data_IF_586577589677
#
_entry.id   IF_586577589677
#
_cell.length_a   1.000
_cell.length_b   1.000
_cell.length_c   1.000
_cell.angle_alpha   90.00
_cell.angle_beta   90.00
_cell.angle_gamma   90.00
#
_symmetry.space_group_name_H-M   'P 1'
#
loop_
_entity.id
_entity.type
_entity.pdbx_description
1 polymer ?
#
# COMPACT_ATOMS: atom_id res chain seq x y z
N UNK A 1 -45.83 12.15 16.95
CA UNK A 1 -44.80 11.73 17.40
C UNK A 1 -43.58 11.35 16.35
N UNK A 2 -42.64 12.17 15.90
CA UNK A 2 -42.04 12.13 15.00
C UNK A 2 -40.72 10.81 15.24
N UNK A 3 -40.61 9.57 14.37
CA UNK A 3 -39.44 8.76 14.26
C UNK A 3 -38.53 9.34 14.64
N UNK A 4 -37.51 9.09 15.43
CA UNK A 4 -35.95 9.44 15.53
C UNK A 4 -35.57 9.37 14.86
N UNK A 5 -35.00 10.29 14.24
CA UNK A 5 -33.85 10.09 12.96
C UNK A 5 -32.83 8.87 12.62
N UNK A 6 -32.84 8.64 11.59
CA UNK A 6 -31.42 7.24 11.64
C UNK A 6 -30.13 7.86 11.72
N UNK A 7 -29.39 6.69 12.56
CA UNK A 7 -28.10 7.33 12.90
C UNK A 7 -27.60 7.64 11.64
N UNK A 8 -26.28 8.23 11.96
CA UNK A 8 -25.44 8.61 10.26
C UNK A 8 -24.86 7.00 10.02
N UNK A 9 -24.51 6.84 8.83
CA UNK A 9 -24.15 5.58 8.44
C UNK A 9 -21.75 5.30 8.96
N UNK A 10 -21.91 4.39 9.86
CA UNK A 10 -20.64 4.43 10.01
C UNK A 10 -19.43 4.68 9.13
N UNK A 11 -18.44 4.95 9.08
CA UNK A 11 -17.51 5.06 7.63
C UNK A 11 -16.81 4.08 7.56
N UNK A 12 -16.63 3.28 6.63
CA UNK A 12 -15.65 1.82 6.04
C UNK A 12 -14.45 1.95 6.77
N UNK A 13 -13.73 3.22 6.14
CA UNK A 13 -12.44 3.68 6.88
C UNK A 13 -12.24 3.67 7.72
N UNK A 14 -13.25 3.35 8.95
CA UNK A 14 -13.37 3.56 10.34
C UNK A 14 -13.61 2.05 10.90
N UNK A 15 -13.94 0.95 10.01
CA UNK A 15 -14.37 -0.39 10.39
C UNK A 15 -13.29 -1.27 10.08
N UNK A 16 -13.80 -2.28 10.46
CA UNK A 16 -12.62 -3.48 10.46
C UNK A 16 -12.15 -3.69 8.94
N UNK A 17 -13.42 -3.32 7.81
CA UNK A 17 -12.77 -3.60 6.29
C UNK A 17 -12.12 -2.55 5.96
N UNK A 18 -11.64 -1.47 6.82
CA UNK A 18 -10.82 -0.36 6.32
C UNK A 18 -9.20 -0.88 6.18
N UNK A 19 -8.62 -2.10 6.80
CA UNK A 19 -6.89 -2.09 6.09
C UNK A 19 -7.64 -3.14 4.45
N UNK A 20 -8.78 -4.03 5.02
CA UNK A 20 -9.08 -4.55 3.07
C UNK A 20 -9.07 -3.32 2.12
N UNK A 21 -9.82 -2.43 2.52
CA UNK A 21 -9.87 -1.51 1.47
C UNK A 21 -8.64 -0.77 1.08
N UNK A 22 -7.89 -0.47 1.90
CA UNK A 22 -6.23 0.23 1.91
C UNK A 22 -5.35 -0.77 0.81
N UNK A 23 -5.71 -2.42 1.26
CA UNK A 23 -5.02 -3.57 0.42
C UNK A 23 -5.31 -3.74 -0.83
N UNK A 24 -6.74 -3.23 -0.93
CA UNK A 24 -7.29 -3.57 -2.31
C UNK A 24 -6.92 -2.59 -3.62
N UNK A 25 -6.95 -1.15 -2.75
CA UNK A 25 -6.63 0.18 -3.57
C UNK A 25 -5.72 0.02 -3.51
N UNK A 26 -4.38 0.14 -3.10
CA UNK A 26 -3.03 -0.70 -3.18
C UNK A 26 -2.53 -1.45 -4.68
N UNK A 27 -3.33 -2.67 -4.77
CA UNK A 27 -3.39 -3.76 -5.40
C UNK A 27 -3.52 -3.19 -6.98
N UNK A 28 -4.95 -2.17 -6.83
CA UNK A 28 -5.26 -1.70 -7.99
C UNK A 28 -4.35 -0.99 -8.44
N UNK A 29 -3.42 0.14 -7.66
CA UNK A 29 -2.75 1.14 -8.33
C UNK A 29 -1.30 0.35 -8.56
N UNK A 30 -1.15 -0.45 -8.02
CA UNK A 30 -0.06 -1.31 -8.65
C UNK A 30 0.10 -2.25 -9.63
N UNK A 31 -1.46 -2.87 -9.77
CA UNK A 31 -1.40 -3.49 -11.03
C UNK A 31 -1.79 -2.49 -12.28
N UNK A 32 -1.82 -1.40 -12.48
CA UNK A 32 -2.17 -0.06 -13.18
C UNK A 32 -1.04 0.03 -13.70
N UNK A 33 0.30 0.39 -12.45
CA UNK A 33 1.43 0.64 -13.16
C UNK A 33 1.71 -0.55 -14.17
N UNK A 34 1.91 -1.51 -13.32
CA UNK A 34 2.31 -2.45 -13.74
C UNK A 34 2.45 -2.82 -15.15
N UNK A 35 0.90 -3.11 -15.58
CA UNK A 35 1.11 -3.06 -17.25
C UNK A 35 0.55 -1.55 -17.73
N UNK A 36 0.65 -0.79 -17.22
CA UNK A 36 0.85 0.83 -18.18
C UNK A 36 2.78 0.89 -18.31
N UNK A 37 3.50 0.80 -17.26
CA UNK A 37 4.98 0.83 -17.66
C UNK A 37 5.41 -0.30 -18.93
N UNK A 38 5.04 -1.13 -18.93
CA UNK A 38 5.42 -2.68 -19.45
C UNK A 38 6.76 -3.02 -19.30
N UNK A 39 6.56 -4.39 -18.37
CA UNK A 39 8.22 -4.76 -17.18
C UNK A 39 9.75 -4.20 -18.31
N UNK A 40 10.66 -3.10 -18.07
CA UNK A 40 11.24 -2.98 -18.82
C UNK A 40 12.10 -3.82 -18.68
N UNK A 41 12.12 -4.76 -18.99
CA UNK A 41 12.93 -5.67 -19.19
C UNK A 41 14.80 -5.38 -19.28
N UNK A 42 15.46 -4.69 -18.24
CA UNK A 42 16.54 -4.40 -18.32
C UNK A 42 17.28 -5.73 -19.09
N UNK A 43 18.30 -5.13 -19.99
CA UNK A 43 18.67 -6.76 -20.68
C UNK A 43 18.99 -7.57 -19.81
N UNK A 44 18.49 -8.78 -19.74
CA UNK A 44 18.41 -9.66 -18.89
C UNK A 44 19.23 -10.79 -19.91
N UNK A 45 20.14 -11.58 -19.46
CA UNK A 45 20.70 -12.50 -20.46
C UNK A 45 20.12 -14.16 -20.38
N UNK A 46 19.71 -13.90 -19.04
CA UNK A 46 19.26 -15.31 -18.54
C UNK A 46 17.23 -15.40 -18.79
N UNK A 47 17.32 -16.33 -19.57
CA UNK A 47 15.97 -16.55 -20.23
C UNK A 47 15.21 -17.00 -18.68
N UNK A 48 15.54 -17.94 -18.21
CA UNK A 48 14.73 -18.40 -16.57
C UNK A 48 13.76 -17.06 -16.01
N UNK A 49 15.00 -16.43 -15.38
CA UNK A 49 15.16 -15.54 -14.80
C UNK A 49 14.13 -14.26 -15.43
N UNK A 50 14.22 -14.35 -16.39
CA UNK A 50 13.14 -13.59 -17.41
C UNK A 50 11.45 -13.88 -17.50
N UNK A 51 11.84 -15.08 -17.62
CA UNK A 51 10.40 -15.94 -17.56
C UNK A 51 9.50 -15.73 -15.91
N UNK A 52 10.45 -15.81 -15.00
CA UNK A 52 10.36 -15.57 -13.78
C UNK A 52 9.29 -14.12 -13.36
N UNK A 53 10.27 -13.38 -13.97
CA UNK A 53 9.35 -11.65 -13.66
C UNK A 53 8.86 -11.68 -14.39
N UNK A 54 7.90 -12.51 -15.76
CA UNK A 54 7.23 -12.09 -16.59
C UNK A 54 6.23 -12.21 -16.13
N UNK A 55 6.02 -14.10 -15.73
CA UNK A 55 4.99 -14.82 -15.40
C UNK A 55 4.80 -14.40 -13.38
N UNK A 56 5.77 -13.92 -12.83
CA UNK A 56 5.74 -13.80 -11.11
C UNK A 56 5.66 -12.53 -10.51
N UNK A 57 6.17 -11.59 -11.46
CA UNK A 57 5.91 -10.12 -11.21
C UNK A 57 4.68 -9.24 -10.61
N UNK A 58 3.61 -9.76 -11.80
CA UNK A 58 2.56 -9.47 -11.21
C UNK A 58 1.83 -10.22 -9.91
N UNK A 59 2.33 -11.08 -9.36
CA UNK A 59 1.66 -11.60 -8.17
C UNK A 59 2.71 -10.49 -6.28
N UNK A 60 3.41 -9.95 -6.85
CA UNK A 60 4.00 -8.92 -6.01
C UNK A 60 3.55 -8.09 -5.41
N UNK A 61 2.36 -7.31 -6.07
CA UNK A 61 1.49 -6.30 -5.50
C UNK A 61 0.18 -6.95 -4.56
N UNK A 62 -0.30 -7.97 -5.18
CA UNK A 62 -1.39 -8.65 -3.82
C UNK A 62 -0.52 -9.46 -2.75
N UNK A 63 0.78 -10.12 -2.88
CA UNK A 63 1.55 -10.50 -1.98
C UNK A 63 1.62 -9.33 -0.60
N UNK A 64 2.28 -8.36 -1.39
CA UNK A 64 2.70 -6.84 -0.74
C UNK A 64 1.59 -6.66 -0.20
N UNK A 65 0.33 -6.46 -0.55
CA UNK A 65 -0.81 -5.80 -0.21
C UNK A 65 -0.96 -6.67 1.10
N UNK A 66 -1.19 -8.11 1.09
CA UNK A 66 -2.17 -8.75 2.19
C UNK A 66 -0.83 -8.91 3.14
N UNK A 67 0.36 -8.92 3.07
CA UNK A 67 1.30 -8.23 3.86
C UNK A 67 0.48 -7.48 5.06
N UNK A 68 1.12 -6.14 3.82
CA UNK A 68 0.48 -4.83 4.48
C UNK A 68 -0.76 -4.51 4.94
N UNK A 69 -1.64 -5.42 4.88
CA UNK A 69 -3.04 -5.56 5.36
C UNK A 69 -2.95 -6.29 6.33
N UNK A 70 -2.39 -7.40 6.94
CA UNK A 70 -2.13 -8.17 8.44
C UNK A 70 -0.99 -7.30 9.49
N UNK A 71 -0.20 -6.45 8.46
CA UNK A 71 -0.09 -5.58 9.73
C UNK A 71 -0.36 -4.71 10.02
N UNK A 72 -1.50 -4.31 9.54
CA UNK A 72 -2.79 -2.81 10.04
C UNK A 72 -3.38 -3.80 10.55
N UNK A 73 -3.71 -4.88 10.68
CA UNK A 73 -4.80 -5.56 11.31
C UNK A 73 -4.17 -5.63 13.36
N UNK A 74 -2.76 -5.92 12.97
CA UNK A 74 -2.05 -6.26 13.71
C UNK A 74 -2.21 -4.57 14.56
N UNK A 75 -1.68 -3.92 14.07
CA UNK A 75 -1.16 -2.53 14.86
C UNK A 75 -2.95 -1.93 15.41
N UNK A 76 -4.19 -2.31 14.65
CA UNK A 76 -5.68 -2.12 14.75
C UNK A 76 -6.08 -2.70 16.00
N UNK A 77 -5.58 -4.21 16.34
CA UNK A 77 -5.42 -4.92 17.26
C UNK A 77 -5.02 -4.20 18.31
N UNK A 78 -3.56 -3.83 18.39
CA UNK A 78 -2.68 -3.28 19.39
C UNK A 78 -3.74 -2.08 19.86
N UNK A 79 -4.04 -1.20 19.02
CA UNK A 79 -4.78 -0.20 19.37
C UNK A 79 -6.24 -0.40 19.94
N UNK A 80 -6.74 -1.46 20.05
CA UNK A 80 -7.77 -1.55 20.52
C UNK A 80 -7.37 -2.62 22.45
N UNK A 81 -6.58 -2.90 21.87
CA UNK A 81 -6.07 -3.76 23.57
C UNK A 81 -5.46 -2.48 24.44
N UNK A 82 -4.63 -1.41 23.73
CA UNK A 82 -4.40 -0.22 24.76
C UNK A 82 -5.62 0.59 24.89
N UNK A 83 -6.37 0.59 24.54
CA UNK A 83 -7.71 1.69 24.73
C UNK A 83 -8.02 2.42 24.29
N UNK A 84 -7.00 2.58 23.19
CA UNK A 84 -6.78 3.90 22.20
C UNK A 84 -8.11 4.12 20.92
N UNK A 85 -8.98 3.47 21.48
CA UNK A 85 -10.19 3.51 20.13
C UNK A 85 -10.58 4.97 19.83
N UNK A 86 -10.91 5.69 21.04
CA UNK A 86 -11.10 7.15 20.76
C UNK A 86 -10.27 7.77 19.66
N UNK A 87 -8.91 7.44 19.62
CA UNK A 87 -7.88 8.42 18.67
C UNK A 87 -8.33 7.74 17.14
N UNK A 88 -9.15 8.49 15.96
CA UNK A 88 -9.78 7.97 15.38
C UNK A 88 -8.42 9.05 14.30
N UNK A 89 -7.45 9.95 14.99
CA UNK A 89 -5.92 9.90 14.10
C UNK A 89 -5.20 8.58 13.93
N UNK A 90 -4.92 7.54 14.74
CA UNK A 90 -4.80 6.21 14.36
C UNK A 90 -4.71 5.43 13.79
N UNK A 91 -5.72 5.87 12.61
CA UNK A 91 -6.38 4.72 11.70
C UNK A 91 -5.23 5.27 10.64
N UNK A 92 -5.10 6.60 9.78
CA UNK A 92 -4.09 7.11 8.73
C UNK A 92 -2.99 7.19 9.24
N UNK A 93 -2.29 7.35 10.64
CA UNK A 93 -1.26 6.94 11.30
C UNK A 93 -0.34 5.35 11.12
N UNK A 94 -1.42 4.62 11.05
CA UNK A 94 -1.29 3.03 11.12
C UNK A 94 -0.74 2.59 9.54
N UNK A 95 -1.87 3.47 8.65
CA UNK A 95 -1.66 2.96 7.32
C UNK A 95 -0.33 3.86 7.05
N UNK A 96 0.33 4.95 7.35
CA UNK A 96 1.73 5.65 7.15
C UNK A 96 2.77 4.69 7.60
N UNK A 97 2.74 4.40 8.57
CA UNK A 97 3.41 2.83 9.05
C UNK A 97 3.86 1.88 8.29
N UNK A 98 2.60 1.38 7.85
CA UNK A 98 3.04 0.48 6.63
C UNK A 98 3.37 0.36 5.58
N UNK A 99 3.18 1.77 4.89
CA UNK A 99 3.66 1.71 3.60
C UNK A 99 4.46 3.05 3.17
N UNK A 100 4.66 4.03 4.65
CA UNK A 100 6.12 4.79 4.23
C UNK A 100 7.46 3.58 4.41
N UNK A 101 7.25 3.05 4.97
CA UNK A 101 8.61 1.90 4.90
C UNK A 101 8.69 1.23 3.02
N UNK A 102 7.28 1.00 2.76
CA UNK A 102 7.63 0.33 1.18
C UNK A 102 7.75 1.34 0.15
N UNK A 103 7.48 2.95 0.22
CA UNK A 103 7.81 4.02 -0.75
C UNK A 103 8.99 4.18 -0.42
N UNK A 104 9.93 3.94 0.35
CA UNK A 104 11.30 4.17 0.69
C UNK A 104 12.20 3.22 0.10
N UNK A 105 11.46 1.98 0.21
CA UNK A 105 11.83 0.55 -0.50
C UNK A 105 11.81 1.40 -2.14
N UNK A 106 10.77 1.34 -2.30
CA UNK A 106 10.64 1.47 -3.64
C UNK A 106 11.16 2.76 -3.99
N UNK A 107 11.71 3.37 -3.90
CA UNK A 107 12.57 4.94 -4.36
C UNK A 107 13.70 4.11 -4.02
N UNK A 108 14.63 3.58 -3.34
CA UNK A 108 15.69 2.57 -3.06
C UNK A 108 16.05 2.32 -4.33
N UNK A 109 15.10 1.25 -4.62
CA UNK A 109 14.83 0.68 -5.58
C UNK A 109 15.00 1.43 -7.17
N UNK A 110 14.27 2.07 -7.09
CA UNK A 110 14.26 2.77 -8.22
C UNK A 110 15.15 3.72 -8.69
N UNK A 111 15.79 4.34 -7.79
CA UNK A 111 16.84 5.35 -8.03
C UNK A 111 18.27 5.34 -7.20
N UNK A 112 18.80 4.41 -6.52
CA UNK A 112 19.87 4.14 -5.97
C UNK A 112 20.38 3.27 -6.39
N UNK A 113 19.48 1.93 -6.45
CA UNK A 113 20.52 0.87 -6.62
C UNK A 113 20.71 0.68 -8.34
N UNK A 114 21.86 0.23 -8.56
CA UNK A 114 22.52 -0.50 -9.78
C UNK A 114 22.09 -1.65 -10.04
N UNK A 115 21.84 -2.34 -11.01
CA UNK A 115 21.42 -3.10 -11.45
C UNK A 115 22.52 -4.15 -11.78
N UNK A 116 23.20 -4.39 -11.23
CA UNK A 116 24.83 -5.48 -11.27
C UNK A 116 24.31 -6.48 -11.86
N UNK A 117 23.22 -7.59 -11.54
CA UNK A 117 22.42 -8.72 -11.74
C UNK A 117 21.39 -8.62 -12.41
N UNK A 118 21.44 -9.80 -13.23
CA UNK A 118 20.24 -10.22 -14.19
C UNK A 118 19.11 -10.31 -12.96
N UNK A 119 19.18 -10.81 -11.88
CA UNK A 119 18.11 -10.52 -10.72
C UNK A 119 17.91 -9.24 -10.23
N UNK A 120 18.43 -8.26 -10.11
CA UNK A 120 18.30 -7.27 -9.68
C UNK A 120 17.73 -6.20 -11.03
N UNK A 121 18.22 -6.49 -12.26
CA UNK A 121 17.57 -6.13 -13.47
C UNK A 121 16.14 -6.62 -13.30
N UNK A 122 16.03 -7.55 -13.11
CA UNK A 122 14.14 -8.06 -12.99
C UNK A 122 13.35 -7.22 -12.01
N UNK A 123 13.92 -7.22 -10.95
CA UNK A 123 13.35 -7.02 -9.82
C UNK A 123 13.39 -5.48 -9.76
N UNK A 124 14.63 -4.69 -10.87
CA UNK A 124 14.21 -2.95 -10.43
C UNK A 124 13.31 -2.66 -11.54
N UNK A 125 13.42 -3.57 -12.86
CA UNK A 125 12.77 -3.04 -13.99
C UNK A 125 11.12 -3.60 -14.17
N UNK A 126 10.89 -4.57 -12.82
CA UNK A 126 9.39 -4.97 -12.89
C UNK A 126 8.54 -4.46 -11.27
N UNK A 127 9.42 -4.17 -10.61
CA UNK A 127 8.76 -4.06 -9.18
C UNK A 127 9.11 -2.21 -8.57
N UNK A 128 10.03 -2.41 -8.55
CA UNK A 128 10.64 -0.43 -8.40
C UNK A 128 9.26 0.22 -8.49
N UNK A 129 9.19 0.79 -9.53
CA UNK A 129 7.99 1.67 -10.06
C UNK A 129 6.83 1.43 -9.92
N UNK A 130 6.12 0.13 -10.09
CA UNK A 130 4.81 -0.17 -9.50
C UNK A 130 4.61 -0.02 -7.92
N UNK A 131 5.88 -0.71 -6.68
CA UNK A 131 5.43 -0.90 -5.72
C UNK A 131 5.47 0.93 -5.40
N UNK A 132 6.52 1.94 -5.95
CA UNK A 132 6.66 3.10 -5.31
C UNK A 132 5.64 4.04 -5.24
N UNK A 133 4.61 3.79 -6.82
CA UNK A 133 3.70 4.71 -7.17
C UNK A 133 2.63 4.68 -6.09
N UNK A 134 2.44 2.91 -6.45
CA UNK A 134 0.98 2.66 -5.55
C UNK A 134 1.27 3.06 -3.52
N UNK A 135 2.68 3.13 -2.98
CA UNK A 135 2.79 3.17 -2.06
C UNK A 135 2.96 4.62 -1.79
N UNK A 136 3.12 5.71 -2.66
CA UNK A 136 3.16 7.08 -2.77
C UNK A 136 1.20 7.49 -2.73
N UNK A 137 0.92 6.89 -3.72
CA UNK A 137 -0.69 7.28 -3.82
C UNK A 137 -1.26 6.41 -2.40
N UNK A 138 -1.23 5.63 -1.90
CA UNK A 138 -2.07 5.04 -0.39
C UNK A 138 -1.24 6.25 0.55
N UNK A 139 -0.26 6.28 0.74
CA UNK A 139 0.80 7.20 1.72
C UNK A 139 0.22 8.85 1.42
N UNK A 140 0.00 9.48 0.24
CA UNK A 140 -0.79 10.89 0.20
C UNK A 140 -1.94 10.70 0.83
N UNK A 141 -2.47 10.07 0.16
CA UNK A 141 -4.22 10.00 0.44
C UNK A 141 -4.70 9.51 2.11
N UNK A 142 -3.42 8.98 2.73
CA UNK A 142 -3.38 8.74 4.18
C UNK A 142 -3.03 9.96 4.81
N UNK A 143 -2.00 11.18 4.04
CA UNK A 143 -1.73 12.05 4.54
C UNK A 143 -3.15 13.14 4.45
N UNK A 144 -3.49 12.93 3.65
CA UNK A 144 -4.62 13.63 3.36
C UNK A 144 -6.36 13.44 4.30
N UNK A 145 -6.16 12.27 4.42
CA UNK A 145 -6.89 11.68 5.78
C UNK A 145 -6.70 11.95 6.64
N UNK A 146 -5.47 11.56 7.54
CA UNK A 146 -5.00 12.22 8.45
C UNK A 146 -5.58 14.21 8.76
N UNK A 147 -5.13 14.85 7.46
CA UNK A 147 -5.27 16.48 7.78
C UNK A 147 -6.86 16.26 7.80
N UNK A 148 -7.81 15.65 7.61
CA UNK A 148 -9.40 15.82 7.20
C UNK A 148 -9.75 15.48 8.58
N UNK A 149 -9.31 14.59 9.15
CA UNK A 149 -9.36 14.14 10.92
C UNK A 149 -9.12 15.41 11.45
N UNK A 150 -7.98 16.03 11.44
CA UNK A 150 -7.46 17.13 12.50
C UNK A 150 -7.80 18.61 12.54
N UNK A 151 -8.44 18.66 11.43
CA UNK A 151 -9.55 19.46 10.88
C UNK A 151 -10.48 19.80 11.19
N UNK A 152 -11.38 18.10 10.89
CA UNK A 152 -12.65 18.11 11.88
C UNK A 152 -13.15 18.44 13.23
N UNK A 153 -11.85 18.14 14.22
CA UNK A 153 -11.65 17.83 15.49
C UNK A 153 -11.32 19.14 15.80
N UNK A 154 -11.27 20.43 15.32
CA UNK A 154 -11.28 21.69 15.57
C UNK A 154 -12.88 22.08 15.79
#
# INVERSE_FOLDING_TARGET
MAPPPAPPPRSLLHSAAGPLLWAFFFVAVFLAVFFLQKPSLLVINNETIKQIFTSYGIAVGPVVAFLGMLAMYIFAGLKRILGLRKFRILNPLIVLVVFVPLLTFGYQLAYREKPYTDIARGIIGTLAMPLLLSSLLVSALAVLWFFVILLRRR
#
